data_IF_489973828171
#
_entry.id   IF_489973828171
#
_cell.length_a   1.000
_cell.length_b   1.000
_cell.length_c   1.000
_cell.angle_alpha   90.00
_cell.angle_beta   90.00
_cell.angle_gamma   90.00
#
_symmetry.space_group_name_H-M   'P 1'
#
loop_
_entity.id
_entity.type
_entity.pdbx_description
1 polymer ?
#
# COMPACT_ATOMS: atom_id res chain seq x y z
N UNK A 1 -2.21 -6.97 -22.72
CA UNK A 1 -2.64 -7.43 -21.14
C UNK A 1 -3.62 -7.34 -20.86
N UNK A 2 -4.37 -8.45 -20.25
CA UNK A 2 -5.62 -8.21 -19.50
C UNK A 2 -5.20 -7.78 -18.01
N UNK A 3 -5.60 -7.11 -17.72
CA UNK A 3 -5.54 -6.01 -16.28
C UNK A 3 -6.38 -7.39 -14.89
N UNK A 4 -5.55 -7.01 -14.13
CA UNK A 4 -5.53 -8.18 -12.88
C UNK A 4 -6.64 -7.99 -11.96
N UNK A 5 -7.68 -8.46 -11.55
CA UNK A 5 -8.62 -8.87 -10.65
C UNK A 5 -8.23 -9.07 -8.91
N UNK A 6 -8.15 -8.27 -7.83
CA UNK A 6 -8.39 -9.17 -7.34
C UNK A 6 -9.04 -10.43 -6.14
N UNK A 7 -8.82 -11.03 -5.40
CA UNK A 7 -9.43 -12.18 -5.40
C UNK A 7 -10.48 -11.40 -3.64
N UNK A 8 -11.83 -12.35 -3.83
CA UNK A 8 -12.77 -11.89 -2.87
C UNK A 8 -12.18 -11.25 -1.42
N UNK A 9 -10.97 -12.29 -0.99
CA UNK A 9 -10.52 -11.67 0.03
C UNK A 9 -9.10 -12.24 0.10
N UNK A 10 -8.09 -11.72 0.40
CA UNK A 10 -6.52 -12.07 0.76
C UNK A 10 -5.79 -11.60 2.14
N UNK A 11 -5.03 -12.09 2.15
CA UNK A 11 -3.87 -12.00 3.02
C UNK A 11 -2.24 -11.45 2.86
N UNK A 12 -1.61 -10.98 3.20
CA UNK A 12 -0.15 -10.90 2.46
C UNK A 12 0.57 -10.23 3.42
N UNK A 13 1.84 -10.55 3.48
CA UNK A 13 3.14 -9.53 4.32
C UNK A 13 3.38 -8.71 3.44
N UNK A 14 4.12 -7.27 3.65
CA UNK A 14 4.48 -6.37 3.03
C UNK A 14 6.08 -6.23 3.81
N UNK A 15 7.18 -6.03 2.55
CA UNK A 15 8.45 -4.70 3.53
C UNK A 15 7.49 -3.63 3.07
N UNK A 16 7.77 -2.83 3.11
CA UNK A 16 8.24 -0.79 3.17
C UNK A 16 9.10 -0.10 2.92
N UNK A 17 9.42 0.55 1.82
CA UNK A 17 10.89 1.34 1.83
C UNK A 17 10.04 2.71 1.89
N UNK A 18 11.34 3.44 2.39
CA UNK A 18 10.29 4.65 2.10
C UNK A 18 12.54 5.69 1.82
N UNK A 19 11.99 6.84 0.66
CA UNK A 19 13.13 7.54 0.92
C UNK A 19 12.67 8.83 0.45
N UNK A 20 12.80 10.09 1.40
CA UNK A 20 12.48 11.21 1.09
C UNK A 20 13.27 11.99 0.19
N UNK A 21 12.92 12.92 -0.41
CA UNK A 21 12.62 13.62 -1.99
C UNK A 21 14.15 14.84 -1.57
N UNK A 22 14.57 15.22 -0.37
CA UNK A 22 15.37 16.35 -0.20
C UNK A 22 16.87 15.81 -0.58
N UNK A 23 16.93 14.42 -1.72
CA UNK A 23 18.16 14.01 -1.69
C UNK A 23 18.02 14.11 -3.61
N UNK A 24 18.32 14.96 -4.27
CA UNK A 24 17.47 14.82 -5.79
C UNK A 24 18.15 13.80 -6.78
N UNK A 25 19.37 12.89 -6.31
CA UNK A 25 20.26 12.09 -6.56
C UNK A 25 19.22 10.76 -6.43
N UNK A 26 18.19 10.77 -5.38
CA UNK A 26 17.42 9.71 -5.04
C UNK A 26 16.72 8.84 -6.64
N UNK A 27 16.88 7.69 -6.74
CA UNK A 27 16.50 7.44 -7.98
C UNK A 27 14.83 6.41 -7.63
N UNK A 28 13.91 6.56 -8.87
CA UNK A 28 12.27 6.76 -8.47
C UNK A 28 12.67 5.19 -8.34
N UNK A 29 11.24 4.56 -8.00
CA UNK A 29 11.04 2.88 -7.22
C UNK A 29 10.55 2.37 -8.68
N UNK A 30 10.18 1.70 -9.19
CA UNK A 30 10.55 0.57 -8.11
C UNK A 30 12.02 -0.18 -7.92
N UNK A 31 12.63 -0.14 -6.83
CA UNK A 31 13.91 -0.59 -7.08
C UNK A 31 14.09 -2.08 -6.47
N UNK A 32 14.93 -2.50 -7.72
CA UNK A 32 15.10 -4.25 -7.78
C UNK A 32 15.89 -4.85 -6.73
N UNK A 33 15.79 -4.55 -6.55
CA UNK A 33 16.17 -5.50 -4.78
C UNK A 33 15.19 -4.44 -3.52
N UNK A 34 14.14 -4.38 -4.02
CA UNK A 34 13.23 -3.69 -2.92
C UNK A 34 13.51 -2.47 -2.33
N UNK A 35 15.40 -2.62 -2.63
CA UNK A 35 16.06 -1.62 -1.17
C UNK A 35 16.62 -0.26 -1.99
N UNK A 36 16.06 0.96 -1.57
CA UNK A 36 16.64 2.40 -2.87
C UNK A 36 18.50 1.90 -2.60
N UNK A 37 19.26 2.35 -3.41
CA UNK A 37 21.17 2.10 -3.93
C UNK A 37 21.71 2.94 -2.76
N UNK A 38 20.84 3.96 -2.44
CA UNK A 38 21.85 5.21 -1.47
C UNK A 38 21.05 5.88 -0.47
N UNK A 39 22.09 5.81 0.75
CA UNK A 39 21.19 6.48 1.88
C UNK A 39 20.84 8.01 1.75
N UNK A 40 19.72 8.28 2.22
CA UNK A 40 18.22 8.08 2.90
C UNK A 40 17.44 7.08 3.05
N UNK A 41 17.27 6.16 3.89
CA UNK A 41 15.49 5.28 3.24
C UNK A 41 15.83 5.06 4.91
N UNK A 42 14.12 4.36 5.15
CA UNK A 42 14.04 3.40 5.92
C UNK A 42 13.19 2.21 5.52
N UNK A 43 13.37 1.08 5.91
CA UNK A 43 12.49 -0.16 5.81
C UNK A 43 11.64 0.10 7.28
N UNK A 44 10.42 -0.84 6.57
CA UNK A 44 9.17 -1.39 7.22
C UNK A 44 8.52 -2.60 7.39
N UNK A 45 8.07 -3.43 8.16
CA UNK A 45 7.09 -4.05 7.76
C UNK A 45 6.29 -4.61 8.16
N UNK A 46 5.58 -4.91 7.49
CA UNK A 46 3.61 -5.13 7.80
C UNK A 46 2.89 -6.34 7.30
N UNK A 47 1.98 -6.01 7.30
CA UNK A 47 0.42 -7.27 6.59
C UNK A 47 -0.77 -6.34 6.55
N UNK A 48 -1.34 -7.12 5.37
CA UNK A 48 -2.62 -6.54 4.96
C UNK A 48 -3.75 -7.73 5.00
N UNK A 49 -4.78 -7.29 5.49
CA UNK A 49 -5.92 -8.17 5.20
C UNK A 49 -6.93 -7.50 4.59
N UNK A 50 -7.32 -8.09 3.33
CA UNK A 50 -8.28 -7.81 2.64
C UNK A 50 -10.10 -8.11 2.76
N UNK A 51 -11.15 -7.61 2.66
CA UNK A 51 -12.39 -8.59 2.54
C UNK A 51 -13.55 -7.56 1.64
N UNK A 52 -13.38 -7.85 0.47
CA UNK A 52 -14.33 -7.09 -0.59
C UNK A 52 -15.44 -7.20 -0.19
N UNK A 53 -15.76 -8.29 0.15
CA UNK A 53 -17.44 -8.85 0.54
C UNK A 53 -18.06 -8.15 1.86
N UNK A 54 -16.85 -7.80 2.94
CA UNK A 54 -17.08 -7.42 4.00
C UNK A 54 -16.82 -5.48 4.18
N UNK A 55 -16.83 -5.02 2.52
CA UNK A 55 -16.13 -3.68 2.17
C UNK A 55 -15.12 -3.46 3.71
N UNK A 56 -13.85 -4.14 3.85
CA UNK A 56 -13.34 -4.06 4.80
C UNK A 56 -11.47 -4.43 4.36
N UNK A 57 -10.17 -3.66 4.81
CA UNK A 57 -9.37 -3.89 4.59
C UNK A 57 -8.87 -3.12 5.78
N UNK A 58 -7.41 -4.09 6.73
CA UNK A 58 -6.73 -3.34 7.49
C UNK A 58 -5.08 -3.67 7.14
N UNK A 59 -4.48 -2.70 6.71
CA UNK A 59 -3.04 -2.25 7.23
C UNK A 59 -1.82 -2.24 8.70
N UNK A 60 -1.66 -3.46 8.96
CA UNK A 60 -0.73 -3.03 10.16
C UNK A 60 0.88 -2.78 9.30
N UNK A 61 1.08 -1.69 10.26
CA UNK A 61 2.52 -1.37 10.02
C UNK A 61 2.96 -1.34 11.07
N UNK A 62 4.36 -2.76 11.63
CA UNK A 62 4.80 -3.03 12.33
C UNK A 62 5.91 -2.38 13.07
N UNK A 63 6.69 -1.83 12.28
CA UNK A 63 7.94 -0.66 12.39
C UNK A 63 7.66 0.90 12.36
N UNK A 64 7.56 1.65 11.22
CA UNK A 64 6.71 2.66 11.14
C UNK A 64 5.48 2.84 10.21
N UNK A 65 4.67 3.60 10.91
CA UNK A 65 4.07 4.27 9.42
C UNK A 65 4.22 4.67 8.49
N UNK A 66 3.70 4.63 7.00
CA UNK A 66 4.05 5.23 6.00
C UNK A 66 3.53 6.53 6.40
N UNK A 67 4.91 7.55 5.30
CA UNK A 67 5.06 9.09 5.41
C UNK A 67 3.71 9.20 4.06
N UNK A 68 2.61 8.56 4.55
CA UNK A 68 1.66 10.23 4.04
C UNK A 68 1.14 11.13 5.24
N UNK A 69 2.11 11.01 6.40
CA UNK A 69 1.85 12.11 7.86
C UNK A 69 3.53 12.73 7.36
N UNK A 70 3.33 13.74 7.99
CA UNK A 70 4.18 14.51 7.92
C UNK A 70 3.66 15.29 9.65
N UNK A 71 4.66 15.36 10.83
CA UNK A 71 6.25 15.45 10.65
C UNK A 71 6.42 13.81 10.49
N UNK A 72 7.51 13.28 10.31
CA UNK A 72 7.35 11.70 10.04
C UNK A 72 7.02 10.37 11.17
N UNK A 73 6.73 9.83 10.48
CA UNK A 73 5.98 8.88 11.40
C UNK A 73 6.41 7.83 11.23
N UNK A 74 7.70 7.67 11.95
CA UNK A 74 8.68 6.80 12.71
C UNK A 74 8.24 5.64 13.62
N UNK A 75 6.71 5.61 13.61
CA UNK A 75 6.27 4.52 15.00
C UNK A 75 5.48 3.85 14.54
N UNK A 76 4.65 2.80 14.84
CA UNK A 76 3.94 1.49 14.28
C UNK A 76 2.66 2.00 14.68
N UNK A 77 1.92 1.43 13.26
CA UNK A 77 0.67 1.95 13.26
C UNK A 77 -0.56 1.31 12.61
N UNK A 78 -1.65 1.25 12.80
CA UNK A 78 -3.07 0.42 11.72
C UNK A 78 -3.81 1.29 11.06
N UNK A 79 -3.63 1.12 9.83
CA UNK A 79 -4.82 1.65 9.51
C UNK A 79 -5.79 0.26 8.99
N UNK A 80 -7.43 1.05 9.65
CA UNK A 80 -8.25 -0.11 9.24
C UNK A 80 -9.55 1.17 8.60
N UNK A 81 -9.37 0.33 7.14
CA UNK A 81 -10.85 0.91 6.49
C UNK A 81 -11.90 -0.27 6.62
N UNK A 82 -13.37 0.33 7.32
CA UNK A 82 -14.14 -0.32 7.43
C UNK A 82 -15.57 0.46 7.25
N UNK A 83 -16.37 0.07 6.29
CA UNK A 83 -17.63 0.97 6.16
C UNK A 83 -17.40 1.93 5.52
N UNK A 84 -16.53 2.05 4.50
CA UNK A 84 -15.99 3.18 4.15
C UNK A 84 -15.25 4.71 5.16
N UNK A 85 -14.73 4.50 6.12
CA UNK A 85 -14.35 4.98 6.77
C UNK A 85 -12.94 4.45 7.23
N UNK A 86 -11.50 5.27 7.10
CA UNK A 86 -10.34 5.20 7.31
C UNK A 86 -9.90 5.49 8.43
N UNK A 87 -9.44 4.81 9.26
CA UNK A 87 -9.23 5.18 10.85
C UNK A 87 -7.62 4.65 10.71
N UNK A 88 -6.87 5.54 11.66
CA UNK A 88 -5.45 5.26 12.17
C UNK A 88 -5.63 5.04 13.60
N UNK A 89 -5.01 4.03 14.04
CA UNK A 89 -4.92 3.58 15.26
C UNK A 89 -3.23 3.95 15.15
N UNK A 90 -2.63 4.33 16.79
CA UNK A 90 -1.13 4.65 16.73
C UNK A 90 -1.15 4.71 18.25
N UNK A 91 0.35 4.51 19.10
CA UNK A 91 0.94 4.98 19.88
C UNK A 91 0.04 6.57 20.30
N UNK A 92 -0.30 6.95 21.44
CA UNK A 92 -0.85 8.47 21.55
C UNK A 92 0.06 9.27 21.95
N UNK A 93 1.10 9.14 22.44
CA UNK A 93 2.90 9.72 21.95
C UNK A 93 2.51 10.21 21.03
N UNK A 94 2.57 10.50 19.80
CA UNK A 94 2.71 10.74 18.63
C UNK A 94 2.16 11.78 18.21
N UNK A 95 0.49 12.09 19.14
CA UNK A 95 -0.45 12.58 18.80
C UNK A 95 -1.63 12.46 17.81
N UNK A 96 -1.49 10.81 17.06
CA UNK A 96 -2.45 10.84 16.25
C UNK A 96 -3.64 9.61 17.25
N UNK A 97 -3.30 9.15 18.33
CA UNK A 97 -3.44 7.99 18.90
C UNK A 97 -4.33 8.23 19.87
N UNK A 98 -5.61 7.38 20.79
CA UNK A 98 -5.38 5.49 20.19
C UNK A 98 -5.96 5.58 19.04
N UNK A 99 -6.91 6.38 18.44
CA UNK A 99 -7.33 6.15 17.20
C UNK A 99 -7.78 7.80 16.71
N UNK A 100 -8.14 7.68 15.74
CA UNK A 100 -8.97 9.13 14.79
C UNK A 100 -9.12 8.72 13.40
N UNK A 101 -10.31 9.35 13.11
CA UNK A 101 -10.61 9.48 11.42
C UNK A 101 -9.55 9.75 10.44
N UNK A 102 -9.32 9.14 9.57
CA UNK A 102 -7.84 9.59 8.66
C UNK A 102 -8.65 9.67 7.81
N UNK A 103 -9.76 9.33 7.25
CA UNK A 103 -10.77 10.15 6.12
C UNK A 103 -12.02 9.32 6.11
N UNK A 104 -12.98 10.23 5.95
CA UNK A 104 -14.70 9.42 5.86
C UNK A 104 -14.78 9.49 4.36
N UNK A 105 -15.57 8.69 3.59
CA UNK A 105 -15.83 8.39 2.53
C UNK A 105 -14.76 7.92 1.57
N UNK A 106 -14.20 6.94 2.41
CA UNK A 106 -13.28 6.46 1.52
C UNK A 106 -12.99 4.49 1.77
N UNK A 107 -13.49 4.44 0.71
CA UNK A 107 -13.98 2.93 0.31
C UNK A 107 -12.54 1.87 0.19
N UNK A 108 -12.28 0.81 0.78
CA UNK A 108 -11.20 -0.46 0.28
C UNK A 108 -11.21 0.21 -1.35
N UNK A 109 -10.19 -0.72 -2.18
CA UNK A 109 -10.02 -0.64 -3.43
C UNK A 109 -10.78 -1.30 -3.80
N UNK A 110 -11.92 -1.14 -5.16
CA UNK A 110 -12.78 -2.61 -5.47
C UNK A 110 -11.49 -3.40 -6.44
N UNK A 111 -12.35 -4.81 -6.13
CA UNK A 111 -11.36 -5.89 -7.13
C UNK A 111 -11.11 -5.86 -8.00
N UNK A 112 -12.04 -5.12 -9.11
CA UNK A 112 -11.18 -4.96 -10.58
C UNK A 112 -10.53 -3.53 -10.82
N UNK A 113 -9.98 -2.41 -9.41
CA UNK A 113 -9.67 -1.38 -9.66
C UNK A 113 -8.28 -1.21 -10.63
N UNK A 114 -7.79 -2.68 -11.17
CA UNK A 114 -6.92 -1.95 -12.26
C UNK A 114 -7.32 -2.22 -13.45
N UNK A 115 -8.73 -2.39 -13.89
CA UNK A 115 -9.03 -1.78 -15.29
C UNK A 115 -9.45 -0.22 -15.54
N UNK A 116 -9.15 0.59 -14.16
CA UNK A 116 -8.72 2.02 -14.80
C UNK A 116 -7.09 2.02 -15.43
N UNK A 117 -6.45 1.32 -15.05
CA UNK A 117 -5.37 1.29 -15.52
C UNK A 117 -4.78 -0.17 -16.72
N UNK A 118 -6.13 -0.57 -17.57
CA UNK A 118 -5.65 -1.47 -18.14
C UNK A 118 -4.41 -1.14 -19.52
N UNK A 119 -4.98 0.01 -20.20
CA UNK A 119 -3.86 0.18 -21.25
C UNK A 119 -2.71 0.87 -20.72
N UNK A 120 -2.34 0.81 -19.50
CA UNK A 120 -0.94 1.41 -18.70
C UNK A 120 -0.32 0.59 -18.43
N UNK A 121 -0.18 -0.76 -19.12
CA UNK A 121 0.67 -2.08 -19.19
C UNK A 121 2.52 -1.71 -19.65
N UNK A 122 3.14 -1.44 -19.07
CA UNK A 122 4.62 -0.95 -18.83
C UNK A 122 5.70 -2.30 -18.97
N UNK A 123 5.39 -3.51 -19.24
CA UNK A 123 6.24 -4.35 -20.03
C UNK A 123 6.43 -5.29 -18.40
N UNK A 124 7.66 -6.29 -18.17
CA UNK A 124 7.89 -7.04 -17.13
C UNK A 124 9.27 -7.22 -16.85
N UNK A 125 9.30 -7.57 -15.63
CA UNK A 125 10.68 -7.63 -15.56
C UNK A 125 10.99 -9.38 -14.82
N UNK A 126 11.97 -10.05 -14.74
CA UNK A 126 11.92 -11.28 -14.21
C UNK A 126 12.49 -11.45 -12.76
N UNK A 127 12.51 -10.64 -12.21
CA UNK A 127 12.86 -10.01 -10.62
C UNK A 127 12.65 -8.95 -9.95
N UNK A 128 12.31 -9.31 -8.69
CA UNK A 128 12.16 -7.99 -8.12
C UNK A 128 12.59 -8.62 -6.52
N UNK A 129 13.38 -7.40 -5.55
CA UNK A 129 13.51 -8.27 -4.24
C UNK A 129 14.62 -9.71 -4.21
N UNK A 130 14.63 -9.99 -3.20
CA UNK A 130 15.36 -11.33 -2.49
C UNK A 130 14.34 -12.17 -2.10
N UNK A 131 14.46 -13.47 -2.86
CA UNK A 131 13.40 -14.58 -2.37
C UNK A 131 12.07 -14.79 -3.77
N UNK A 132 11.16 -14.22 -2.82
CA UNK A 132 9.37 -14.29 -2.91
C UNK A 132 9.41 -14.25 -4.59
N UNK A 133 10.63 -13.15 -5.14
CA UNK A 133 10.24 -12.50 -6.51
C UNK A 133 10.92 -13.27 -7.48
N UNK A 134 11.43 -13.91 -7.48
CA UNK A 134 12.00 -15.20 -8.60
C UNK A 134 10.61 -15.46 -9.82
N UNK A 135 10.65 -14.64 -9.86
CA UNK A 135 9.10 -14.72 -10.87
C UNK A 135 9.44 -13.71 -11.56
N UNK A 136 8.39 -14.07 -13.08
CA UNK A 136 8.58 -12.00 -13.64
C UNK A 136 6.99 -11.98 -13.25
N UNK A 137 7.37 -10.26 -12.89
CA UNK A 137 6.10 -9.56 -12.47
C UNK A 137 6.10 -8.55 -13.95
N UNK A 138 4.90 -8.68 -13.84
CA UNK A 138 3.90 -7.70 -15.13
C UNK A 138 3.28 -6.28 -14.40
N UNK A 139 4.22 -4.90 -15.00
CA UNK A 139 4.15 -3.83 -14.26
C UNK A 139 2.70 -2.80 -15.06
N UNK A 140 2.28 -2.29 -14.57
CA UNK A 140 0.99 -1.19 -14.56
C UNK A 140 1.47 0.26 -13.79
N UNK A 141 1.68 1.53 -15.01
CA UNK A 141 1.96 2.86 -14.37
C UNK A 141 0.73 3.66 -14.29
N UNK A 142 0.55 4.19 -12.83
CA UNK A 142 -0.07 5.72 -12.22
C UNK A 142 -0.19 6.75 -13.63
N UNK A 143 -0.69 7.09 -14.32
CA UNK A 143 -0.09 8.38 -14.98
C UNK A 143 -0.36 9.22 -13.85
N UNK A 144 0.47 10.61 -13.91
CA UNK A 144 0.19 11.52 -12.94
C UNK A 144 -1.29 12.50 -12.80
N UNK A 145 -1.32 12.50 -14.26
CA UNK A 145 -2.87 13.35 -14.68
C UNK A 145 -3.96 12.03 -14.56
N UNK A 146 -4.02 11.24 -13.45
CA UNK A 146 -5.39 10.57 -13.14
C UNK A 146 -5.84 11.13 -12.38
N UNK A 147 -7.08 11.66 -12.05
CA UNK A 147 -8.22 12.19 -11.24
C UNK A 147 -8.86 11.16 -9.94
N UNK A 148 -7.61 10.20 -10.25
CA UNK A 148 -8.15 8.86 -9.07
C UNK A 148 -7.22 9.00 -7.95
N UNK A 149 -6.60 9.78 -7.74
CA UNK A 149 -5.67 9.52 -6.00
C UNK A 149 -5.20 10.76 -5.93
N UNK A 150 -5.16 11.37 -4.14
CA UNK A 150 -4.44 12.52 -3.60
C UNK A 150 -3.10 13.44 -4.80
N UNK A 151 -3.23 14.26 -5.89
CA UNK A 151 -3.06 15.31 -6.31
C UNK A 151 -2.65 16.05 -5.07
N UNK A 152 -1.53 15.92 -4.31
CA UNK A 152 -0.96 17.21 -3.83
C UNK A 152 0.00 17.91 -4.61
N UNK A 153 -0.64 18.88 -5.33
CA UNK A 153 -0.55 20.25 -6.25
C UNK A 153 0.93 20.53 -6.06
N UNK A 154 1.99 19.91 -5.45
CA UNK A 154 2.79 20.39 -5.35
C UNK A 154 3.77 19.15 -5.83
N UNK A 155 3.44 18.67 -6.64
CA UNK A 155 4.67 17.41 -6.96
C UNK A 155 4.12 17.25 -8.88
N UNK A 156 5.79 17.56 -9.28
CA UNK A 156 5.64 17.92 -10.83
C UNK A 156 6.60 17.58 -11.40
N UNK A 157 7.36 16.78 -10.60
CA UNK A 157 9.28 16.31 -10.73
C UNK A 157 9.07 15.61 -12.18
N UNK A 158 7.92 14.13 -12.09
CA UNK A 158 7.93 13.18 -12.80
C UNK A 158 6.59 13.02 -13.61
N UNK A 159 7.14 12.33 -14.76
CA UNK A 159 5.40 12.18 -15.34
C UNK A 159 4.36 11.07 -14.95
N UNK A 160 4.47 10.41 -14.08
CA UNK A 160 4.25 9.04 -13.63
C UNK A 160 3.88 9.01 -11.44
N UNK A 161 2.73 9.17 -11.19
CA UNK A 161 2.41 9.18 -9.43
C UNK A 161 2.85 7.97 -9.00
N UNK A 162 2.96 6.76 -9.80
CA UNK A 162 3.16 5.52 -9.36
C UNK A 162 3.26 4.11 -10.04
N UNK A 163 2.99 3.23 -9.51
CA UNK A 163 2.78 1.70 -10.27
C UNK A 163 2.38 0.39 -9.88
N UNK A 164 1.96 -0.86 -10.44
CA UNK A 164 1.73 -1.76 -9.86
C UNK A 164 2.24 -2.75 -10.22
N UNK A 165 2.94 -3.69 -9.43
CA UNK A 165 3.42 -5.07 -10.42
C UNK A 165 2.83 -6.43 -9.70
N UNK A 166 2.56 -7.30 -11.17
CA UNK A 166 1.92 -8.20 -10.34
C UNK A 166 2.57 -9.74 -10.89
N UNK A 167 2.25 -10.79 -10.12
CA UNK A 167 3.28 -12.03 -10.64
C UNK A 167 2.19 -12.31 -11.80
N UNK A 168 3.15 -12.72 -12.83
CA UNK A 168 2.69 -13.27 -14.07
C UNK A 168 1.97 -14.38 -14.43
N UNK A 169 2.64 -15.56 -13.47
CA UNK A 169 2.04 -16.59 -12.95
C UNK A 169 0.94 -16.52 -11.58
N UNK A 170 -0.07 -16.90 -12.41
CA UNK A 170 -1.18 -17.36 -11.40
C UNK A 170 -1.21 -17.87 -9.93
N UNK A 171 -1.80 -18.22 -8.90
CA UNK A 171 -2.00 -18.85 -7.86
C UNK A 171 -2.97 -19.97 -8.24
N UNK A 172 -3.24 -21.14 -7.75
CA UNK A 172 -3.94 -22.66 -8.18
C UNK A 172 -5.54 -22.02 -7.92
N UNK A 173 -5.81 -20.69 -7.30
CA UNK A 173 -7.25 -19.93 -7.31
C UNK A 173 -7.27 -19.43 -8.41
N UNK A 174 -6.46 -19.04 -9.42
CA UNK A 174 -6.83 -17.96 -10.29
C UNK A 174 -6.40 -16.91 -10.62
N UNK A 175 -5.99 -16.40 -9.51
CA UNK A 175 -5.45 -15.09 -9.03
C UNK A 175 -4.19 -14.86 -9.30
N UNK A 176 -3.56 -13.40 -9.99
CA UNK A 176 -2.30 -13.17 -9.22
C UNK A 176 -1.91 -12.38 -8.39
N UNK A 177 -1.21 -12.98 -8.13
CA UNK A 177 -0.55 -12.12 -6.55
C UNK A 177 -0.02 -10.47 -6.70
N UNK A 178 -0.81 -10.10 -5.74
CA UNK A 178 -0.05 -8.56 -5.45
C UNK A 178 1.39 -8.24 -5.37
N UNK A 179 2.19 -7.63 -6.56
CA UNK A 179 3.55 -8.28 -5.40
C UNK A 179 4.49 -6.56 -5.10
N UNK A 180 3.93 -5.46 -5.81
CA UNK A 180 4.86 -4.38 -6.13
C UNK A 180 3.94 -3.02 -5.87
N UNK A 181 3.72 -2.30 -5.18
CA UNK A 181 3.14 -1.08 -5.22
C UNK A 181 4.64 0.33 -4.57
N UNK A 182 4.22 1.11 -5.89
CA UNK A 182 5.35 2.52 -5.49
C UNK A 182 4.30 3.40 -5.97
N UNK A 183 4.51 4.23 -5.17
CA UNK A 183 4.27 5.74 -5.40
C UNK A 183 5.05 6.94 -4.73
N UNK A 184 4.18 8.13 -5.38
CA UNK A 184 5.15 9.18 -5.04
C UNK A 184 4.30 9.89 -3.29
N UNK A 185 4.82 9.83 -2.56
CA UNK A 185 4.10 10.33 -1.25
C UNK A 185 4.65 12.09 -1.20
N UNK A 186 4.42 12.52 -0.06
CA UNK A 186 3.86 14.31 0.29
C UNK A 186 5.61 14.65 0.86
N UNK A 187 6.47 13.83 0.75
CA UNK A 187 7.92 14.07 1.30
C UNK A 187 9.09 13.12 0.29
N UNK A 188 8.72 12.29 -0.01
CA UNK A 188 9.34 10.89 -0.43
C UNK A 188 8.84 9.84 -1.56
N UNK A 189 9.75 9.31 -2.00
CA UNK A 189 9.08 7.90 -2.91
C UNK A 189 8.99 6.58 -1.93
N UNK A 190 7.95 6.07 -1.86
CA UNK A 190 7.70 4.83 -1.78
C UNK A 190 7.09 3.55 -2.16
N UNK A 191 7.73 2.78 -1.55
CA UNK A 191 7.90 1.14 -2.84
C UNK A 191 7.43 0.23 -1.63
N UNK A 192 5.91 -0.42 -1.57
CA UNK A 192 5.65 -1.43 -0.96
C UNK A 192 6.48 -3.01 -2.09
N UNK A 193 7.17 -4.12 -1.27
CA UNK A 193 6.79 -5.31 -1.94
C UNK A 193 6.19 -6.37 -0.95
N UNK A 194 5.26 -6.70 -1.57
CA UNK A 194 4.49 -8.19 -0.88
C UNK A 194 5.12 -9.28 -0.93
N UNK A 195 4.79 -10.27 0.05
CA UNK A 195 5.15 -11.57 -0.07
C UNK A 195 4.25 -12.24 1.41
N UNK A 196 4.04 -13.58 0.99
CA UNK A 196 3.37 -14.60 1.60
C UNK A 196 1.76 -14.15 0.62
N UNK A 197 1.75 -14.10 -0.03
CA UNK A 197 0.47 -13.69 -0.80
C UNK A 197 -0.64 -15.06 -0.82
N UNK A 198 -1.60 -14.89 -0.01
CA UNK A 198 -2.56 -15.98 -0.08
C UNK A 198 -4.00 -15.59 0.17
N UNK A 199 -4.90 -16.38 -1.17
CA UNK A 199 -6.18 -16.31 -0.91
C UNK A 199 -6.91 -17.47 -0.09
N UNK A 200 -6.54 -18.01 0.54
CA UNK A 200 -6.95 -19.41 1.11
C UNK A 200 -6.46 -19.13 2.85
N UNK A 201 -6.89 -20.33 3.22
CA UNK A 201 -6.59 -20.56 4.43
C UNK A 201 -7.19 -19.99 5.54
N UNK A 202 -6.80 -19.41 7.28
CA UNK A 202 -7.17 -19.11 8.21
C UNK A 202 -6.74 -17.61 7.87
N UNK A 203 -5.54 -17.20 7.99
CA UNK A 203 -5.52 -15.38 7.57
C UNK A 203 -6.83 -14.67 7.02
N UNK A 204 -6.90 -15.24 5.88
CA UNK A 204 -8.64 -15.01 5.35
C UNK A 204 -9.76 -14.70 5.91
N UNK A 205 -9.79 -14.90 6.73
CA UNK A 205 -10.96 -15.29 7.85
C UNK A 205 -10.71 -14.16 9.07
N UNK A 206 -9.31 -13.77 8.98
CA UNK A 206 -9.49 -12.85 10.19
C UNK A 206 -10.61 -11.97 10.43
N UNK A 207 -11.13 -11.11 9.14
CA UNK A 207 -11.94 -10.25 9.22
C UNK A 207 -13.23 -9.93 9.39
N UNK A 208 -13.44 -11.59 9.48
CA UNK A 208 -15.03 -12.37 9.54
C UNK A 208 -15.41 -12.00 11.02
N UNK A 209 -14.20 -12.16 12.10
CA UNK A 209 -14.74 -11.43 14.01
C UNK A 209 -14.01 -10.52 13.70
N UNK A 210 -13.20 -9.56 13.55
CA UNK A 210 -12.69 -8.50 13.64
C UNK A 210 -13.77 -7.54 14.12
N UNK A 211 -13.81 -6.70 14.98
CA UNK A 211 -14.07 -6.11 15.57
C UNK A 211 -13.18 -4.44 15.58
N UNK A 212 -13.91 -3.24 15.29
CA UNK A 212 -13.46 -2.01 15.60
C UNK A 212 -13.19 -1.79 16.92
N UNK A 213 -11.92 -1.70 17.12
CA UNK A 213 -11.19 -0.84 18.67
C UNK A 213 -12.47 0.06 18.93
N UNK A 214 -12.73 -0.15 20.51
CA UNK A 214 -13.30 0.94 21.11
C UNK A 214 -13.38 2.36 20.87
N UNK A 215 -11.74 2.54 21.01
CA UNK A 215 -11.02 4.17 20.70
C UNK A 215 -11.38 4.55 19.17
N UNK A 216 -11.66 3.66 18.84
CA UNK A 216 -12.07 4.59 17.40
C UNK A 216 -13.18 4.49 17.11
N UNK A 217 -14.14 4.51 18.16
CA UNK A 217 -15.84 5.69 17.96
C UNK A 217 -16.15 6.62 18.45
N UNK A 218 -14.57 7.56 17.86
CA UNK A 218 -14.18 8.50 17.73
C UNK A 218 -14.59 9.54 16.83
N UNK A 219 -14.96 11.18 17.07
CA UNK A 219 -14.94 12.14 16.11
C UNK A 219 -13.94 12.82 15.60
N UNK A 220 -12.57 12.14 16.41
CA UNK A 220 -11.38 13.09 15.99
C UNK A 220 -10.96 12.51 14.94
N UNK A 221 -10.76 13.68 13.91
CA UNK A 221 -9.94 14.03 12.85
C UNK A 221 -8.49 13.47 13.05
N UNK A 222 -8.04 12.58 12.28
CA UNK A 222 -6.37 12.68 12.43
C UNK A 222 -6.07 14.31 11.97
N UNK A 223 -5.61 15.32 12.77
CA UNK A 223 -4.73 16.35 12.35
C UNK A 223 -3.36 16.15 12.24
N UNK A 224 -2.88 17.18 11.22
CA UNK A 224 -1.65 16.91 10.64
C UNK A 224 -1.48 18.58 11.30
N UNK A 225 -0.63 18.35 12.52
CA UNK A 225 -0.16 19.40 13.13
C UNK A 225 1.04 20.03 12.17
#
# INVERSE_FOLDING_TARGET
>A
MESPTLPVRFFNDFLITYTPRDDEEMPMPPWIDAIPPALPYAIGRGSTWYAADLNMAIENYTDYCIPIFKPASYFPCTFINVNSTAYLVSPKEYGYGPCCIYRPNWAIPHRDFMRAFENNYNGSTESLGHGVLNQTIDWWIIPENTNLFFQSKKVKSHPVFGGFGWARKTMPSGFKPYVSFWYEGDIGWTHQVFDNFTDTGPNIKYLETYKLPEECNTALTCLYG
#
